data_IF_493017926518
#
_entry.id   IF_493017926518
#
_cell.length_a   1.000
_cell.length_b   1.000
_cell.length_c   1.000
_cell.angle_alpha   90.00
_cell.angle_beta   90.00
_cell.angle_gamma   90.00
#
_symmetry.space_group_name_H-M   'P 1'
#
loop_
_entity.id
_entity.type
_entity.pdbx_description
1 polymer ?
#
# COMPACT_ATOMS: atom_id res chain seq x y z
N UNK A 1 -12.76 -14.06 -0.23
CA UNK A 1 -11.13 -13.56 -0.15
C UNK A 1 -11.05 -12.22 -0.35
N UNK A 2 -9.83 -11.92 -0.57
CA UNK A 2 -9.31 -10.30 -0.97
C UNK A 2 -9.70 -10.18 -2.37
N UNK A 3 -10.42 -9.16 -2.92
CA UNK A 3 -10.77 -8.82 -4.45
C UNK A 3 -9.95 -8.19 -4.73
N UNK A 4 -9.03 -6.99 -4.52
CA UNK A 4 -8.10 -6.27 -4.80
C UNK A 4 -7.27 -5.38 -3.64
N UNK A 5 -5.92 -5.06 -4.23
CA UNK A 5 -4.96 -4.36 -3.23
C UNK A 5 -5.30 -2.86 -3.71
N UNK A 6 -5.14 -1.90 -3.35
CA UNK A 6 -4.45 -0.87 -3.83
C UNK A 6 -3.73 0.23 -2.64
N UNK A 7 -3.56 1.10 -3.31
CA UNK A 7 -2.46 2.46 -2.80
C UNK A 7 -2.58 3.64 -2.89
N UNK A 8 -3.73 4.45 -1.90
CA UNK A 8 -4.13 5.93 -1.89
C UNK A 8 -2.56 6.84 -1.47
N UNK A 9 -2.39 7.95 -2.20
CA UNK A 9 -1.57 8.75 -1.81
C UNK A 9 -2.82 10.08 -1.03
N UNK A 10 -1.77 10.71 -0.02
CA UNK A 10 -2.67 11.93 0.46
C UNK A 10 -3.93 12.41 -0.26
N UNK A 11 -3.55 12.86 -1.21
CA UNK A 11 -4.22 13.31 -2.14
C UNK A 11 -5.25 12.68 -2.46
N UNK A 12 -5.44 11.03 -2.62
CA UNK A 12 -6.70 10.10 -3.06
C UNK A 12 -5.75 9.75 -4.62
N UNK A 13 -4.74 9.91 -4.99
CA UNK A 13 -4.62 9.40 -5.87
C UNK A 13 -4.51 7.75 -5.95
N UNK A 14 -4.91 6.88 -7.04
CA UNK A 14 -4.03 5.57 -6.75
C UNK A 14 -2.47 5.56 -7.28
N UNK A 15 -1.99 4.74 -6.03
CA UNK A 15 -0.14 4.58 -6.52
C UNK A 15 -0.07 3.48 -7.07
N UNK A 16 -0.79 2.99 -6.30
CA UNK A 16 -0.92 0.86 -6.50
C UNK A 16 -2.09 0.50 -7.22
N UNK A 17 -2.20 -0.41 -8.10
CA UNK A 17 -3.48 -1.31 -8.00
C UNK A 17 -3.35 -2.41 -8.17
N UNK A 18 -3.70 -3.81 -7.68
CA UNK A 18 -3.65 -5.13 -7.92
C UNK A 18 -5.13 -5.78 -7.78
N UNK A 19 -5.64 -6.02 -9.23
CA UNK A 19 -7.00 -6.54 -9.12
C UNK A 19 -6.45 -8.19 -9.41
N UNK A 20 -6.59 -9.06 -7.96
CA UNK A 20 -6.26 -10.33 -8.24
C UNK A 20 -7.56 -11.38 -8.32
N UNK A 21 -8.88 -11.00 -8.93
CA UNK A 21 -9.97 -11.78 -8.77
C UNK A 21 -11.25 -10.89 -9.95
N UNK A 22 -10.80 -9.67 -10.56
CA UNK A 22 -11.54 -9.41 -11.63
C UNK A 22 -12.71 -9.01 -11.42
N UNK A 23 -13.01 -9.28 -9.80
CA UNK A 23 -14.65 -9.46 -9.32
C UNK A 23 -15.43 -7.96 -8.96
N UNK A 24 -15.15 -7.48 -8.67
CA UNK A 24 -15.25 -5.74 -8.54
C UNK A 24 -14.92 -4.92 -9.45
N UNK A 25 -15.58 -4.12 -9.33
CA UNK A 25 -15.67 -2.84 -9.97
C UNK A 25 -13.88 -1.98 -9.93
N UNK A 26 -12.95 -1.85 -11.02
CA UNK A 26 -11.69 -1.30 -11.18
C UNK A 26 -11.90 0.15 -10.82
N UNK A 27 -13.08 1.50 -10.40
CA UNK A 27 -13.04 2.27 -9.96
C UNK A 27 -13.25 2.25 -8.83
N UNK A 28 -12.91 1.20 -7.92
CA UNK A 28 -12.82 1.23 -6.62
C UNK A 28 -12.20 2.25 -5.59
N UNK A 29 -10.87 2.34 -6.31
CA UNK A 29 -9.46 3.16 -5.62
C UNK A 29 -10.33 4.72 -5.61
N UNK A 30 -10.66 5.31 -6.86
CA UNK A 30 -11.81 6.67 -7.21
C UNK A 30 -13.16 6.46 -6.23
N UNK A 31 -14.02 5.70 -6.06
CA UNK A 31 -15.00 5.72 -4.87
C UNK A 31 -14.54 5.81 -3.40
N UNK A 32 -13.78 4.90 -3.15
CA UNK A 32 -13.08 4.83 -1.69
C UNK A 32 -12.19 6.63 -1.43
N UNK A 33 -11.51 6.55 -2.35
CA UNK A 33 -10.96 8.20 -2.36
C UNK A 33 -11.74 9.57 -2.15
N UNK A 34 -13.02 9.34 -2.82
CA UNK A 34 -13.85 10.64 -2.69
C UNK A 34 -14.90 10.31 -1.06
N UNK A 35 -14.48 9.25 -0.65
CA UNK A 35 -14.62 8.84 0.50
C UNK A 35 -14.06 9.34 1.83
N UNK A 36 -12.60 9.25 1.28
CA UNK A 36 -11.85 9.39 2.06
C UNK A 36 -11.30 10.82 2.52
N UNK A 37 -11.77 11.64 1.43
CA UNK A 37 -12.16 13.15 1.18
C UNK A 37 -13.19 13.69 1.67
N UNK A 38 -14.50 13.33 1.70
CA UNK A 38 -15.26 14.04 2.50
C UNK A 38 -15.37 13.47 3.98
N UNK A 39 -14.54 12.44 4.54
CA UNK A 39 -14.44 12.32 5.57
C UNK A 39 -13.48 13.37 6.60
N UNK A 40 -12.65 13.49 5.53
CA UNK A 40 -11.42 14.75 5.85
C UNK A 40 -12.44 15.98 5.90
N UNK A 41 -12.95 16.67 5.10
CA UNK A 41 -13.67 17.62 5.04
C UNK A 41 -14.58 17.94 6.03
N UNK A 42 -15.17 17.03 6.27
CA UNK A 42 -16.57 16.62 7.67
C UNK A 42 -15.53 16.52 9.18
N UNK A 43 -14.01 16.57 8.83
CA UNK A 43 -12.88 16.55 10.55
C UNK A 43 -13.54 15.43 11.25
N UNK A 44 -13.78 14.17 10.54
CA UNK A 44 -14.35 12.73 10.69
C UNK A 44 -13.39 11.59 10.61
N UNK A 45 -12.95 10.77 11.11
CA UNK A 45 -12.22 9.87 10.88
C UNK A 45 -13.18 8.76 10.45
N UNK A 46 -12.49 7.92 9.39
CA UNK A 46 -12.87 6.66 8.55
C UNK A 46 -12.78 5.68 9.60
N UNK A 47 -14.31 5.23 9.66
CA UNK A 47 -14.27 3.53 10.28
C UNK A 47 -13.00 2.29 9.68
N UNK A 48 -12.69 1.34 10.44
CA UNK A 48 -11.24 0.69 10.12
C UNK A 48 -12.12 -0.49 8.64
N UNK A 49 -13.48 -0.29 8.24
CA UNK A 49 -14.22 -1.39 7.26
C UNK A 49 -15.16 -0.08 6.65
N UNK A 50 -14.98 0.33 5.55
CA UNK A 50 -16.20 1.05 4.92
C UNK A 50 -17.13 0.03 4.08
N UNK A 51 -18.48 0.03 3.77
CA UNK A 51 -19.09 -0.49 2.23
C UNK A 51 -19.83 0.68 1.87
N UNK A 52 -19.22 0.53 0.46
CA UNK A 52 -19.90 1.02 -0.67
C UNK A 52 -20.09 0.39 -1.95
N UNK A 53 -21.74 0.14 -2.34
CA UNK A 53 -22.31 -0.29 -3.50
C UNK A 53 -21.86 -1.71 -3.16
N UNK A 54 -22.21 -2.42 -2.04
CA UNK A 54 -22.08 -3.87 -1.74
C UNK A 54 -20.54 -4.28 -2.21
N UNK A 55 -19.26 -3.27 -1.94
CA UNK A 55 -18.40 -3.92 -1.64
C UNK A 55 -17.30 -3.19 -0.50
N UNK A 56 -16.93 -4.24 0.41
CA UNK A 56 -16.41 -4.04 1.46
C UNK A 56 -15.03 -3.35 1.08
N UNK A 57 -14.54 -2.44 2.16
CA UNK A 57 -13.33 -1.67 2.06
C UNK A 57 -12.63 -1.65 3.43
N UNK A 58 -11.33 -2.56 3.48
CA UNK A 58 -10.72 -2.70 4.68
C UNK A 58 -8.86 -1.74 4.92
N UNK A 59 -9.02 -0.96 5.60
CA UNK A 59 -7.71 0.09 4.91
C UNK A 59 -6.97 -0.03 6.35
N UNK A 60 -5.84 0.23 6.56
CA UNK A 60 -4.44 0.69 7.72
C UNK A 60 -4.12 2.36 6.92
N UNK A 61 -3.33 3.12 7.43
CA UNK A 61 -2.53 4.29 7.11
C UNK A 61 -1.24 4.01 7.77
N UNK A 62 -0.18 4.07 6.52
CA UNK A 62 1.14 3.81 7.17
C UNK A 62 1.79 5.06 6.60
N UNK A 63 2.29 5.84 8.09
CA UNK A 63 2.61 6.91 7.22
C UNK A 63 1.81 7.99 6.18
N UNK A 64 1.92 8.63 5.41
CA UNK A 64 0.92 9.02 4.70
C UNK A 64 -0.10 7.93 3.56
N UNK A 65 0.52 7.27 3.51
CA UNK A 65 -0.15 6.29 2.42
C UNK A 65 -1.28 5.76 3.07
N UNK A 66 -2.43 5.36 2.13
CA UNK A 66 -3.57 4.45 2.82
C UNK A 66 -3.68 3.21 2.16
N UNK A 67 -3.07 2.14 2.87
CA UNK A 67 -3.34 0.82 1.57
C UNK A 67 -4.81 -0.15 2.51
N UNK A 68 -5.47 -0.15 1.00
CA UNK A 68 -6.57 -0.83 1.24
C UNK A 68 -6.63 -1.88 0.56
N UNK A 69 -7.68 -2.92 0.77
CA UNK A 69 -8.15 -3.91 0.61
C UNK A 69 -9.90 -4.36 0.36
N UNK A 70 -10.24 -4.80 -0.79
CA UNK A 70 -11.53 -5.06 -1.03
C UNK A 70 -12.08 -6.39 -0.69
N UNK A 71 -13.19 -6.79 -0.61
CA UNK A 71 -13.62 -7.74 -0.90
C UNK A 71 -15.15 -7.71 -0.76
N UNK A 72 -16.09 -8.58 -1.61
CA UNK A 72 -17.38 -8.82 -1.81
C UNK A 72 -17.59 -9.91 -0.41
N UNK A 73 -17.41 -10.88 0.35
CA UNK A 73 -17.58 -11.62 1.49
C UNK A 73 -16.91 -11.18 2.44
N UNK A 74 -17.83 -11.36 3.69
CA UNK A 74 -17.03 -10.64 5.04
C UNK A 74 -15.84 -11.48 5.47
N UNK A 75 -15.07 -10.72 5.64
CA UNK A 75 -14.01 -11.34 6.44
C UNK A 75 -13.29 -10.52 7.55
N UNK A 76 -12.79 -11.11 8.41
CA UNK A 76 -12.38 -10.81 9.81
C UNK A 76 -11.27 -9.50 9.35
N UNK A 77 -11.97 -8.19 9.82
CA UNK A 77 -11.06 -7.05 9.78
C UNK A 77 -9.85 -7.45 10.52
N UNK A 78 -9.75 -7.47 11.50
CA UNK A 78 -8.04 -7.94 11.81
C UNK A 78 -7.03 -8.78 11.56
N UNK A 79 -7.70 -9.82 10.52
CA UNK A 79 -7.07 -10.38 9.18
C UNK A 79 -6.65 -9.75 8.17
N UNK A 80 -7.15 -8.74 7.55
CA UNK A 80 -6.71 -8.33 6.83
C UNK A 80 -5.75 -6.80 6.78
N UNK A 81 -6.50 -6.55 8.00
CA UNK A 81 -5.54 -5.30 8.56
C UNK A 81 -4.15 -5.73 8.42
N UNK A 82 -3.82 -6.86 9.53
CA UNK A 82 -2.62 -7.46 10.28
C UNK A 82 -1.88 -7.85 8.35
N UNK A 83 -2.57 -8.14 7.61
CA UNK A 83 -1.97 -8.74 6.33
C UNK A 83 -1.83 -7.21 5.71
N UNK A 84 -2.25 -6.27 5.31
CA UNK A 84 -1.60 -4.85 5.22
C UNK A 84 -0.60 -4.00 5.57
N UNK A 85 -0.49 -4.37 6.67
CA UNK A 85 0.37 -3.98 7.50
C UNK A 85 1.65 -4.60 7.20
N UNK A 86 1.47 -6.42 7.32
CA UNK A 86 2.82 -7.54 6.90
C UNK A 86 3.04 -6.56 5.30
N UNK A 87 2.41 -6.50 4.63
CA UNK A 87 2.80 -6.10 2.73
C UNK A 87 3.77 -4.66 2.92
N UNK A 88 3.44 -3.95 4.16
CA UNK A 88 4.20 -2.69 4.91
C UNK A 88 5.29 -2.99 5.13
N UNK A 89 5.41 -3.78 5.74
CA UNK A 89 7.05 -4.41 6.31
C UNK A 89 7.91 -4.95 5.42
N UNK A 90 7.26 -6.11 4.70
CA UNK A 90 8.10 -6.83 3.69
C UNK A 90 8.33 -5.29 2.24
N UNK A 91 7.40 -4.65 1.95
CA UNK A 91 8.04 -3.30 1.40
C UNK A 91 9.28 -2.34 1.74
N UNK A 92 9.32 -2.33 2.84
CA UNK A 92 10.03 -1.90 4.04
C UNK A 92 11.71 -2.35 4.45
N UNK A 93 11.03 -4.01 4.11
CA UNK A 93 12.33 -4.78 4.32
C UNK A 93 13.32 -4.71 3.08
N UNK A 94 12.40 -4.50 2.00
CA UNK A 94 13.38 -4.61 0.76
C UNK A 94 13.79 -3.05 0.33
N UNK A 95 12.99 -2.30 0.22
CA UNK A 95 13.49 -0.85 -0.40
C UNK A 95 13.65 0.30 0.79
N UNK A 96 14.23 -0.05 2.05
CA UNK A 96 14.23 1.05 3.50
C UNK A 96 13.00 1.58 3.96
N UNK A 97 12.27 2.08 3.55
CA UNK A 97 10.83 2.88 3.63
C UNK A 97 9.45 2.67 2.83
N UNK A 98 8.56 3.12 3.58
CA UNK A 98 7.52 3.13 2.80
C UNK A 98 6.50 4.51 2.48
N UNK A 99 6.98 5.32 1.25
CA UNK A 99 6.75 6.63 0.92
C UNK A 99 6.48 6.70 -0.34
N UNK A 100 5.06 7.85 -0.28
CA UNK A 100 5.05 7.67 -1.83
C UNK A 100 6.15 7.82 -3.11
N UNK A 101 6.73 8.45 -2.97
CA UNK A 101 8.37 8.04 -3.68
C UNK A 101 9.11 7.33 -4.01
N UNK A 102 9.20 6.49 -2.17
CA UNK A 102 9.58 5.19 -1.94
C UNK A 102 9.30 3.78 -2.96
N UNK A 103 7.35 3.91 -2.82
CA UNK A 103 6.92 3.17 -3.36
C UNK A 103 6.62 3.36 -5.38
N UNK A 104 6.72 4.82 -5.63
CA UNK A 104 6.49 5.43 -6.88
C UNK A 104 8.12 4.85 -7.75
N UNK A 105 9.18 4.38 -6.66
CA UNK A 105 10.08 4.32 -7.43
C UNK A 105 10.08 2.56 -7.67
N UNK A 106 9.37 2.05 -7.13
CA UNK A 106 9.57 0.46 -6.69
C UNK A 106 8.69 0.07 -7.36
N UNK A 107 7.84 0.42 -8.21
CA UNK A 107 6.89 -0.02 -8.49
C UNK A 107 6.76 -1.17 -8.84
N UNK A 108 7.05 -1.39 -10.23
CA UNK A 108 7.47 -2.86 -11.00
C UNK A 108 7.87 -4.09 -9.46
N UNK A 109 8.42 -3.90 -8.34
CA UNK A 109 8.80 -4.65 -7.42
C UNK A 109 7.88 -4.90 -6.52
N UNK A 110 7.16 -3.86 -6.38
CA UNK A 110 5.85 -3.72 -5.46
C UNK A 110 4.82 -4.56 -5.85
N UNK A 111 4.49 -4.57 -7.21
CA UNK A 111 3.86 -5.75 -8.06
C UNK A 111 4.24 -7.12 -8.33
N UNK A 112 5.39 -7.31 -8.48
CA UNK A 112 6.18 -8.81 -8.03
C UNK A 112 5.48 -9.14 -6.32
N UNK A 113 6.17 -8.15 -5.52
CA UNK A 113 5.61 -8.36 -3.90
C UNK A 113 4.45 -8.98 -3.76
N UNK A 114 3.51 -8.13 -4.60
CA UNK A 114 1.99 -8.28 -4.01
C UNK A 114 1.61 -9.69 -4.75
N UNK A 115 2.18 -9.98 -5.88
CA UNK A 115 2.28 -11.25 -6.82
C UNK A 115 2.56 -12.69 -5.94
N UNK A 116 3.80 -12.82 -5.04
CA UNK A 116 3.86 -13.56 -4.39
C UNK A 116 3.66 -13.75 -2.75
N UNK A 117 3.51 -12.60 -2.24
CA UNK A 117 2.53 -12.55 -1.19
C UNK A 117 1.05 -12.99 -1.43
N UNK A 118 0.32 -13.33 -2.25
CA UNK A 118 -0.84 -13.41 -2.55
C UNK A 118 -1.41 -13.88 -3.88
N UNK A 119 -1.82 -14.91 -4.05
CA UNK A 119 -2.35 -16.06 -5.26
C UNK A 119 -3.99 -16.06 -5.25
N UNK A 120 -4.73 -15.35 -6.44
CA UNK A 120 -5.88 -15.32 -6.72
C UNK A 120 -6.64 -14.92 -5.13
N UNK A 121 -6.33 -13.58 -4.31
CA UNK A 121 -6.92 -13.46 -3.74
C UNK A 121 -6.78 -14.02 -1.78
N UNK A 122 -5.83 -14.51 -1.86
CA UNK A 122 -5.18 -15.42 -0.88
C UNK A 122 -4.12 -15.38 -0.29
N UNK A 123 -3.97 -14.86 0.74
CA UNK A 123 -2.06 -14.69 1.26
C UNK A 123 -1.42 -16.08 0.87
N UNK A 124 -0.79 -16.19 0.61
CA UNK A 124 0.31 -17.62 0.22
C UNK A 124 1.53 -17.50 1.87
N UNK A 125 2.87 -16.65 1.39
CA UNK A 125 3.85 -16.74 1.91
C UNK A 125 4.31 -14.79 2.44
N UNK A 126 4.23 -14.69 3.59
CA UNK A 126 4.82 -13.34 3.95
C UNK A 126 5.68 -13.20 4.86
N UNK A 127 6.64 -14.30 4.49
CA UNK A 127 7.98 -13.84 5.17
C UNK A 127 9.20 -13.17 4.46
N UNK A 128 9.63 -12.13 4.41
CA UNK A 128 10.71 -11.68 3.45
C UNK A 128 11.99 -12.21 3.38
N UNK A 129 12.14 -13.06 4.31
CA UNK A 129 13.27 -14.05 4.24
C UNK A 129 12.57 -14.90 3.07
N UNK A 130 11.72 -15.99 3.08
CA UNK A 130 11.55 -16.74 2.18
C UNK A 130 11.03 -16.17 0.48
N UNK A 131 11.07 -14.58 1.01
CA UNK A 131 10.01 -13.95 -0.54
C UNK A 131 11.51 -13.58 -1.28
N UNK A 132 12.61 -13.79 -1.18
CA UNK A 132 13.54 -13.17 -1.49
C UNK A 132 14.38 -14.36 -2.45
N UNK A 133 13.89 -15.48 -2.36
CA UNK A 133 14.00 -16.56 -3.21
C UNK A 133 13.36 -16.81 -4.41
N UNK A 134 12.12 -16.01 -4.53
CA UNK A 134 11.32 -15.75 -5.46
C UNK A 134 11.02 -14.36 -6.20
N UNK A 135 11.89 -13.81 -5.65
CA UNK A 135 11.70 -11.89 -6.04
C UNK A 135 12.73 -11.67 -6.97
N UNK A 136 12.63 -11.28 -7.98
CA UNK A 136 13.89 -11.12 -8.99
C UNK A 136 14.42 -9.89 -8.94
N UNK A 137 13.14 -8.64 -9.53
CA UNK A 137 13.32 -7.17 -8.94
C UNK A 137 14.24 -6.67 -8.39
N UNK A 138 15.03 -5.93 -8.21
CA UNK A 138 15.80 -5.41 -7.34
C UNK A 138 15.46 -3.91 -6.84
N UNK A 139 15.79 -3.70 -5.10
CA UNK A 139 15.12 -2.32 -4.84
C UNK A 139 16.14 -1.23 -5.58
N UNK A 140 15.48 -0.23 -5.63
CA UNK A 140 16.25 0.82 -6.70
C UNK A 140 16.80 2.19 -5.15
N UNK A 141 18.15 2.15 -5.76
CA UNK A 141 19.11 2.45 -4.45
C UNK A 141 18.39 3.94 -4.11
N UNK A 142 18.15 3.74 -2.86
CA UNK A 142 18.01 5.18 -2.08
C UNK A 142 18.53 6.68 -2.68
N UNK A 143 18.08 7.47 -2.78
CA UNK A 143 18.89 8.82 -3.26
C UNK A 143 19.46 9.23 -2.55
N UNK A 144 21.17 8.89 -2.66
CA UNK A 144 22.72 9.63 -1.51
C UNK A 144 22.12 10.97 -1.96
N UNK A 145 21.96 11.66 -0.25
CA UNK A 145 22.29 13.10 -0.66
C UNK A 145 23.81 12.86 -1.50
N UNK A 146 24.37 13.68 -2.06
CA UNK A 146 25.98 14.12 -2.23
C UNK A 146 26.65 14.36 -1.39
N UNK A 147 27.28 13.36 -1.04
CA UNK A 147 28.43 13.93 0.63
C UNK A 147 28.72 15.65 -0.26
N UNK A 148 28.28 16.61 0.63
CA UNK A 148 28.80 17.92 0.31
C UNK A 148 28.23 19.16 0.59
N UNK A 149 26.81 19.29 1.01
CA UNK A 149 26.40 19.67 1.82
C UNK A 149 26.62 20.49 3.34
N UNK A 150 28.16 20.55 3.50
CA UNK A 150 28.75 21.06 4.48
C UNK A 150 28.92 22.46 4.40
N UNK A 151 28.58 23.59 4.33
CA UNK A 151 28.62 25.01 3.46
C UNK A 151 27.94 26.08 4.97
N UNK A 152 29.06 25.91 5.64
CA UNK A 152 29.94 27.27 6.16
C UNK A 152 28.34 28.15 7.09
N UNK A 153 28.49 28.62 8.36
CA UNK A 153 28.50 29.88 8.94
C UNK A 153 29.73 29.58 10.03
N UNK A 154 30.55 30.09 10.31
CA UNK A 154 31.48 31.33 9.83
C UNK A 154 31.32 32.04 11.31
N UNK A 155 32.65 32.12 11.65
CA UNK A 155 33.08 32.54 12.83
C UNK A 155 33.84 34.23 12.39
N UNK A 156 33.63 35.45 12.98
CA UNK A 156 34.03 36.68 12.84
C UNK A 156 33.36 37.33 13.95
#
# INVERSE_FOLDING_TARGET
MISQVFVLSPRGDCVIFKDFRGDVPKTTPEAFGRRVQASRAAGSDLPPAVGIDGVQYLHVKVGDLLWVATTRVNLSPSLVSELLLRITVICRDYFGQVTEECVRRNLPLVYELLDEVMDYGFPQNSSTERLKQFIAIQPQAARSLPPGVTGVAGGG
#
